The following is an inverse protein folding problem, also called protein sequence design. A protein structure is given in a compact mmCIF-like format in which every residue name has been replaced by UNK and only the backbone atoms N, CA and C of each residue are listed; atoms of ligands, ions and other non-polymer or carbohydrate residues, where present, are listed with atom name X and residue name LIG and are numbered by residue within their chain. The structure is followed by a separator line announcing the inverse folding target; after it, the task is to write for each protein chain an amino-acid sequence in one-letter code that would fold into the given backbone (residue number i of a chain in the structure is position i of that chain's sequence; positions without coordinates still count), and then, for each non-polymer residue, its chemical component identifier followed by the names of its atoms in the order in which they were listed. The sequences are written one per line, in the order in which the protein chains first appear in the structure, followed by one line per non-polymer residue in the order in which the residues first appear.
data_IF_687618255312
#
_entry.id   IF_687618255312
#
_cell.length_a   1.000
_cell.length_b   1.000
_cell.length_c   1.000
_cell.angle_alpha   90.00
_cell.angle_beta   90.00
_cell.angle_gamma   90.00
#
_symmetry.space_group_name_H-M   'P 1'
#
loop_
_entity.id
_entity.type
_entity.pdbx_description
1 polymer ?
#
# COMPACT_ATOMS: atom_id res chain seq x y z
N UNK A 1 27.14 -33.88 -50.94
CA UNK A 1 26.50 -33.26 -50.03
C UNK A 1 26.23 -33.68 -48.60
N UNK A 2 26.96 -32.60 -47.91
CA UNK A 2 26.05 -31.23 -46.98
C UNK A 2 25.68 -32.20 -45.70
N UNK A 3 26.58 -31.27 -45.10
CA UNK A 3 26.31 -31.15 -43.44
C UNK A 3 25.08 -31.09 -42.79
N UNK A 4 24.67 -32.21 -41.83
CA UNK A 4 23.35 -31.82 -41.09
C UNK A 4 24.09 -31.37 -39.50
N UNK A 5 24.04 -30.03 -39.11
CA UNK A 5 24.81 -29.63 -38.14
C UNK A 5 23.59 -28.28 -38.16
N UNK A 6 22.60 -28.33 -37.88
CA UNK A 6 22.25 -26.72 -38.16
C UNK A 6 20.66 -26.40 -37.14
N UNK A 7 20.25 -27.26 -36.21
CA UNK A 7 19.19 -27.43 -35.78
C UNK A 7 19.08 -27.03 -34.60
N UNK A 8 19.95 -27.88 -33.60
CA UNK A 8 20.25 -27.34 -32.13
C UNK A 8 20.38 -26.49 -31.32
N UNK A 9 20.99 -25.60 -32.13
CA UNK A 9 21.91 -24.15 -31.81
C UNK A 9 20.38 -23.15 -31.42
N UNK A 10 19.56 -23.53 -32.25
CA UNK A 10 18.28 -21.94 -31.80
C UNK A 10 17.41 -22.43 -30.86
N UNK A 11 17.74 -23.50 -29.95
CA UNK A 11 16.66 -23.51 -29.13
C UNK A 11 17.13 -23.26 -27.98
N UNK A 12 18.12 -23.28 -27.77
CA UNK A 12 19.00 -22.59 -26.73
C UNK A 12 18.96 -21.12 -26.12
N UNK A 13 19.08 -20.75 -27.66
CA UNK A 13 19.10 -19.49 -27.35
C UNK A 13 17.66 -18.55 -26.91
N UNK A 14 16.71 -18.78 -27.70
CA UNK A 14 15.64 -18.34 -27.70
C UNK A 14 14.83 -18.23 -25.55
N UNK A 15 15.57 -18.94 -24.93
CA UNK A 15 14.85 -19.16 -23.56
C UNK A 15 15.70 -18.01 -22.29
N UNK A 16 16.59 -17.71 -22.88
CA UNK A 16 17.35 -16.90 -22.08
C UNK A 16 16.67 -15.54 -22.31
N UNK A 17 16.48 -15.15 -23.92
CA UNK A 17 16.04 -13.92 -23.78
C UNK A 17 15.10 -12.60 -22.58
N UNK A 18 14.00 -14.01 -22.57
CA UNK A 18 12.55 -13.55 -22.28
C UNK A 18 12.58 -12.90 -20.56
N UNK A 19 13.72 -13.06 -20.01
CA UNK A 19 13.93 -12.73 -18.54
C UNK A 19 14.39 -11.11 -18.49
N UNK A 20 14.89 -10.54 -18.93
CA UNK A 20 15.45 -9.16 -19.04
C UNK A 20 14.59 -8.14 -19.19
N UNK A 21 13.01 -8.23 -19.41
CA UNK A 21 12.22 -6.94 -20.06
C UNK A 21 10.89 -6.75 -18.51
N UNK A 22 11.42 -7.58 -17.67
CA UNK A 22 10.36 -7.32 -16.46
C UNK A 22 10.68 -6.45 -15.08
N UNK A 23 11.43 -5.24 -15.69
CA UNK A 23 11.94 -3.95 -14.86
C UNK A 23 11.12 -3.15 -14.76
N UNK A 24 9.99 -3.62 -13.66
CA UNK A 24 9.28 -2.60 -13.27
C UNK A 24 10.06 -1.71 -12.11
N UNK A 25 9.85 -0.10 -12.71
CA UNK A 25 10.64 1.18 -12.48
C UNK A 25 9.52 0.83 -10.82
N UNK A 26 10.06 0.59 -9.92
CA UNK A 26 9.75 0.55 -8.57
C UNK A 26 9.74 1.91 -8.46
N UNK A 27 9.32 3.35 -8.23
CA UNK A 27 9.16 4.60 -7.44
C UNK A 27 9.85 4.03 -6.02
N UNK A 28 10.94 4.17 -5.70
CA UNK A 28 11.01 4.29 -3.89
C UNK A 28 10.30 5.46 -3.56
N UNK A 29 9.79 4.69 -2.70
CA UNK A 29 8.77 5.68 -1.77
C UNK A 29 9.90 6.60 -0.65
N UNK A 30 9.07 8.19 -0.34
CA UNK A 30 10.10 8.95 0.06
C UNK A 30 9.93 8.96 1.83
N UNK A 31 11.63 9.26 1.82
CA UNK A 31 11.33 8.63 3.38
C UNK A 31 10.37 8.54 4.54
N UNK A 32 9.40 9.88 4.48
CA UNK A 32 8.46 10.34 4.98
C UNK A 32 7.51 9.10 4.51
N UNK A 33 6.90 9.11 3.60
CA UNK A 33 6.19 7.62 3.21
C UNK A 33 6.93 6.31 3.69
N UNK A 34 7.93 5.77 3.93
CA UNK A 34 8.38 4.77 4.58
C UNK A 34 7.70 5.16 5.80
N UNK A 35 8.38 6.22 7.22
CA UNK A 35 7.86 6.26 8.57
C UNK A 35 6.38 6.02 8.42
N UNK A 36 5.59 6.45 7.66
CA UNK A 36 4.10 6.98 7.78
C UNK A 36 3.72 5.43 7.87
N UNK A 37 3.78 4.33 6.79
CA UNK A 37 3.75 2.96 6.77
C UNK A 37 4.42 2.35 8.03
N UNK A 38 5.34 2.25 8.31
CA UNK A 38 5.90 1.95 9.35
C UNK A 38 4.89 2.16 11.08
N UNK A 39 4.79 3.10 10.99
CA UNK A 39 4.67 4.34 12.57
C UNK A 39 3.15 3.98 12.24
N UNK A 40 2.41 4.40 11.68
CA UNK A 40 1.06 4.52 11.30
C UNK A 40 0.00 3.75 11.31
N UNK A 41 -1.00 4.17 11.02
CA UNK A 41 -2.19 3.26 10.62
C UNK A 41 -3.56 4.38 10.08
N UNK A 42 -3.64 3.66 8.82
CA UNK A 42 -4.60 4.17 7.87
C UNK A 42 -6.16 4.55 8.94
N UNK A 43 -6.25 5.49 9.17
CA UNK A 43 -8.06 5.67 9.40
C UNK A 43 -8.73 6.07 8.62
N UNK A 44 -9.91 4.90 8.33
CA UNK A 44 -10.64 5.59 6.95
C UNK A 44 -11.54 6.39 7.54
N UNK A 45 -11.89 7.40 6.90
CA UNK A 45 -12.80 8.91 6.81
C UNK A 45 -14.19 8.07 7.06
N UNK A 46 -15.01 8.71 8.09
CA UNK A 46 -16.42 8.52 8.26
C UNK A 46 -17.22 8.85 9.08
N UNK A 47 -18.07 8.40 9.67
CA UNK A 47 -18.85 9.33 10.82
C UNK A 47 -19.19 8.07 11.56
N UNK A 48 -18.49 8.84 13.00
CA UNK A 48 -19.14 8.04 14.18
C UNK A 48 -19.35 9.27 15.76
N UNK A 49 -20.15 8.65 16.46
CA UNK A 49 -20.27 9.23 17.62
C UNK A 49 -19.18 9.75 19.19
N UNK A 50 -19.35 10.86 18.82
CA UNK A 50 -18.22 11.61 19.10
C UNK A 50 -18.97 12.23 21.23
N UNK A 51 -18.41 11.95 22.34
CA UNK A 51 -18.94 12.29 23.32
C UNK A 51 -19.55 11.28 23.74
N UNK A 52 -20.44 11.79 24.82
CA UNK A 52 -21.44 10.75 25.46
C UNK A 52 -22.13 11.96 26.40
N UNK A 53 -23.50 10.75 26.44
CA UNK A 53 -24.71 11.21 27.30
C UNK A 53 -25.10 10.75 28.61
N UNK A 54 -23.95 9.89 28.82
CA UNK A 54 -23.77 9.33 30.48
C UNK A 54 -23.95 10.44 31.44
N UNK A 55 -24.92 10.22 32.50
CA UNK A 55 -25.07 11.48 33.49
C UNK A 55 -23.39 11.15 34.19
N UNK A 56 -22.80 10.34 34.27
CA UNK A 56 -21.50 10.39 34.36
C UNK A 56 -20.36 11.60 34.40
N UNK A 57 -20.66 11.37 33.09
CA UNK A 57 -19.83 12.23 31.80
C UNK A 57 -19.74 13.35 32.09
N UNK A 58 -17.95 14.07 32.00
CA UNK A 58 -18.05 15.60 32.83
C UNK A 58 -18.46 16.37 31.59
N UNK A 59 -19.08 17.65 31.74
CA UNK A 59 -19.67 18.97 30.82
C UNK A 59 -18.92 18.92 29.62
N UNK A 60 -17.48 18.79 29.71
CA UNK A 60 -17.17 18.71 28.31
C UNK A 60 -17.01 17.58 27.29
N UNK A 61 -17.41 16.65 28.46
CA UNK A 61 -17.52 15.56 27.34
C UNK A 61 -19.02 14.89 26.50
N UNK A 62 -20.48 15.79 26.98
CA UNK A 62 -21.30 15.94 26.33
C UNK A 62 -21.29 17.34 25.49
N UNK A 63 -23.01 16.73 24.81
CA UNK A 63 -23.45 16.04 24.64
C UNK A 63 -23.02 15.06 23.55
N UNK A 64 -23.39 13.75 23.45
CA UNK A 64 -23.06 12.75 22.30
C UNK A 64 -23.45 13.11 20.69
N UNK A 65 -22.84 13.64 19.98
CA UNK A 65 -23.06 13.76 18.55
C UNK A 65 -21.88 13.00 17.69
N UNK A 66 -22.92 12.94 16.50
CA UNK A 66 -22.10 12.48 14.93
C UNK A 66 -20.94 13.20 14.60
N UNK A 67 -19.88 13.11 14.22
CA UNK A 67 -19.30 13.54 13.41
C UNK A 67 -18.38 13.02 12.72
N UNK A 68 -18.17 13.84 11.22
CA UNK A 68 -17.40 13.22 10.20
C UNK A 68 -16.06 14.02 10.12
N UNK A 69 -15.22 13.32 9.98
CA UNK A 69 -13.54 12.93 9.77
C UNK A 69 -13.96 12.65 8.45
N UNK A 70 -12.35 13.07 7.58
CA UNK A 70 -11.82 12.41 6.48
C UNK A 70 -11.08 11.65 6.51
N UNK A 71 -10.42 11.16 5.88
CA UNK A 71 -9.00 9.98 6.02
C UNK A 71 -7.66 10.37 6.46
N UNK A 72 -7.32 9.89 7.20
CA UNK A 72 -5.66 10.59 8.14
C UNK A 72 -5.31 9.17 8.62
N UNK A 73 -3.82 9.69 8.59
CA UNK A 73 -2.70 8.67 9.54
C UNK A 73 -3.00 8.83 10.96
N UNK A 74 -2.96 8.23 11.77
CA UNK A 74 -2.93 8.21 13.23
C UNK A 74 -1.53 7.91 13.73
N UNK A 75 -0.51 8.04 14.53
CA UNK A 75 0.22 6.94 14.88
C UNK A 75 -0.44 5.57 15.74
N UNK A 76 0.55 4.66 15.62
CA UNK A 76 0.14 3.33 16.25
C UNK A 76 0.35 3.61 17.85
#
# INVERSE_FOLDING_TARGET
MKHSKSNTLYLGAAISISLIMTGCATTQPSPLAQKIAQDMVLIEGGQFMMGSDNPSANKSERPARTVRVDDFYLAK
#
